data_IF_960189532102
#
_entry.id   IF_960189532102
#
_cell.length_a   1.000
_cell.length_b   1.000
_cell.length_c   1.000
_cell.angle_alpha   90.00
_cell.angle_beta   90.00
_cell.angle_gamma   90.00
#
_symmetry.space_group_name_H-M   'P 1'
#
loop_
_entity.id
_entity.type
_entity.pdbx_description
1 polymer ?
#
# COMPACT_ATOMS: atom_id res chain seq x y z
N UNK A 1 -34.69 -8.12 -23.83
CA UNK A 1 -33.08 -7.56 -24.26
C UNK A 1 -32.93 -6.26 -23.78
N UNK A 2 -33.82 -5.88 -23.18
CA UNK A 2 -33.82 -4.61 -22.74
C UNK A 2 -32.73 -3.91 -21.34
N UNK A 3 -32.75 -4.78 -20.61
CA UNK A 3 -32.08 -4.87 -19.68
C UNK A 3 -30.84 -4.86 -19.41
N UNK A 4 -29.61 -5.90 -19.77
CA UNK A 4 -28.19 -5.75 -20.31
C UNK A 4 -27.63 -4.70 -20.90
N UNK A 5 -28.79 -3.59 -21.91
CA UNK A 5 -27.86 -2.69 -22.17
C UNK A 5 -27.91 -1.42 -21.26
N UNK A 6 -29.04 -1.46 -20.68
CA UNK A 6 -28.94 -0.52 -19.27
C UNK A 6 -27.87 -0.51 -18.08
N UNK A 7 -27.53 -2.16 -17.63
CA UNK A 7 -26.29 -2.40 -17.01
C UNK A 7 -24.89 -2.05 -17.74
N UNK A 8 -24.99 -2.30 -19.18
CA UNK A 8 -23.69 -1.65 -19.48
C UNK A 8 -23.73 -0.16 -19.84
N UNK A 9 -24.47 0.36 -19.84
CA UNK A 9 -24.80 2.05 -19.44
C UNK A 9 -24.41 2.55 -18.59
N UNK A 10 -24.78 1.98 -17.45
CA UNK A 10 -24.69 2.25 -16.15
C UNK A 10 -22.77 2.23 -15.31
N UNK A 11 -22.51 0.63 -16.24
CA UNK A 11 -21.11 0.59 -15.75
C UNK A 11 -20.17 1.75 -16.79
N UNK A 12 -20.87 2.09 -17.83
CA UNK A 12 -19.70 2.84 -18.77
C UNK A 12 -19.73 4.56 -18.26
N UNK A 13 -20.97 4.67 -17.58
CA UNK A 13 -21.16 5.93 -16.78
C UNK A 13 -20.38 5.52 -15.08
N UNK A 14 -20.35 5.18 -14.55
CA UNK A 14 -19.21 4.45 -13.26
C UNK A 14 -18.14 4.84 -13.45
N UNK A 15 -17.71 4.54 -14.91
CA UNK A 15 -16.45 3.90 -15.51
C UNK A 15 -15.72 5.67 -16.17
N UNK A 16 -16.45 6.04 -16.64
CA UNK A 16 -16.35 7.91 -16.98
C UNK A 16 -16.54 8.97 -15.72
N UNK A 17 -17.32 8.83 -14.94
CA UNK A 17 -17.52 9.51 -13.98
C UNK A 17 -15.95 9.49 -12.84
N UNK A 18 -15.59 7.75 -12.86
CA UNK A 18 -14.15 7.42 -11.86
C UNK A 18 -13.51 8.33 -13.03
N UNK A 19 -13.17 8.38 -13.95
CA UNK A 19 -12.10 9.23 -14.68
C UNK A 19 -12.26 10.82 -14.64
N UNK A 20 -13.05 11.18 -14.74
CA UNK A 20 -13.56 12.44 -14.19
C UNK A 20 -12.95 13.28 -13.26
N UNK A 21 -13.13 12.48 -12.21
CA UNK A 21 -13.05 12.48 -10.68
C UNK A 21 -11.37 12.41 -10.42
N UNK A 22 -10.86 11.42 -11.18
CA UNK A 22 -9.24 11.50 -11.23
C UNK A 22 -8.49 12.92 -12.13
N UNK A 23 -9.45 13.65 -12.67
CA UNK A 23 -9.03 15.17 -13.14
C UNK A 23 -8.70 16.28 -12.50
N UNK A 24 -9.42 16.06 -10.92
CA UNK A 24 -9.43 17.03 -9.96
C UNK A 24 -8.53 17.01 -8.90
N UNK A 25 -7.58 16.48 -8.83
CA UNK A 25 -6.77 15.90 -8.12
C UNK A 25 -5.74 17.24 -7.90
N UNK A 26 -6.34 18.70 -7.42
CA UNK A 26 -5.42 19.66 -7.49
C UNK A 26 -4.22 19.42 -6.66
N UNK A 27 -3.20 19.22 -6.78
CA UNK A 27 -1.71 19.24 -5.44
C UNK A 27 -1.83 20.67 -4.98
N UNK A 28 -2.58 21.12 -4.28
CA UNK A 28 -1.81 21.91 -3.00
C UNK A 28 -0.21 21.74 -2.41
N UNK A 29 0.35 22.31 -2.56
CA UNK A 29 1.40 22.42 -1.47
C UNK A 29 1.44 23.22 -0.69
N UNK A 30 1.23 22.33 0.65
CA UNK A 30 1.27 22.85 2.30
C UNK A 30 2.49 22.43 2.69
N UNK A 31 3.50 23.61 3.29
CA UNK A 31 4.47 23.22 4.10
C UNK A 31 4.04 23.10 5.14
N UNK A 32 4.38 21.87 5.45
CA UNK A 32 4.37 20.82 6.74
C UNK A 32 5.61 20.95 7.51
N UNK A 33 5.45 22.10 9.02
CA UNK A 33 6.53 22.03 9.56
C UNK A 33 6.39 21.47 10.67
N UNK A 34 6.93 20.01 10.97
CA UNK A 34 7.30 19.31 12.23
C UNK A 34 8.01 20.00 13.55
N UNK A 35 8.46 21.39 13.43
CA UNK A 35 9.80 21.51 14.43
C UNK A 35 8.58 21.53 15.88
N UNK A 36 7.27 21.38 16.30
CA UNK A 36 6.50 21.44 17.38
C UNK A 36 6.34 20.00 17.81
N UNK A 37 6.92 18.86 17.12
CA UNK A 37 6.47 17.52 17.69
C UNK A 37 7.49 17.00 16.92
N UNK A 38 8.45 16.03 17.42
CA UNK A 38 9.10 15.18 16.53
C UNK A 38 8.79 13.46 16.64
N UNK A 39 7.89 13.37 15.42
CA UNK A 39 7.59 11.85 15.43
C UNK A 39 8.29 11.67 14.14
N UNK A 40 8.00 10.05 14.42
CA UNK A 40 9.10 8.77 13.75
C UNK A 40 9.34 9.23 12.33
N UNK A 41 7.81 9.69 11.79
CA UNK A 41 8.04 9.79 10.09
C UNK A 41 8.03 11.50 9.76
N UNK A 42 8.39 12.63 10.42
CA UNK A 42 8.66 13.63 10.17
C UNK A 42 9.50 14.09 11.33
N UNK A 43 10.89 14.33 10.90
CA UNK A 43 12.10 14.79 11.55
C UNK A 43 12.43 16.17 11.24
N UNK A 44 12.11 16.74 10.11
CA UNK A 44 12.42 17.80 9.69
C UNK A 44 11.64 18.82 8.63
N UNK A 45 11.36 19.73 8.22
CA UNK A 45 11.11 20.50 7.71
C UNK A 45 11.01 20.19 6.41
N UNK A 46 9.77 19.71 5.84
CA UNK A 46 9.35 18.73 4.26
C UNK A 46 8.23 19.56 3.82
N UNK A 47 9.35 19.83 2.66
CA UNK A 47 9.04 21.01 1.65
C UNK A 47 7.54 20.25 0.63
N UNK A 48 7.48 19.27 0.81
CA UNK A 48 6.26 18.87 0.14
C UNK A 48 5.12 17.53 0.86
N UNK A 49 4.05 17.04 0.66
CA UNK A 49 3.08 16.51 1.00
C UNK A 49 3.31 14.91 0.66
N UNK A 50 4.22 15.14 -0.04
CA UNK A 50 4.68 13.57 -0.48
C UNK A 50 5.70 13.05 0.18
N UNK A 51 6.69 13.85 0.45
CA UNK A 51 7.62 13.56 1.37
C UNK A 51 7.37 12.97 2.47
N UNK A 52 6.22 13.75 3.24
CA UNK A 52 5.65 12.87 4.73
C UNK A 52 4.99 11.72 4.34
N UNK A 53 3.87 11.19 3.25
CA UNK A 53 3.76 10.20 2.87
C UNK A 53 5.13 8.85 2.74
N UNK A 54 5.50 9.49 2.03
CA UNK A 54 7.41 7.90 1.75
C UNK A 54 7.56 7.79 3.08
N UNK A 55 8.02 8.89 4.03
CA UNK A 55 8.30 8.50 5.50
C UNK A 55 8.11 7.69 6.37
N UNK A 56 6.37 8.07 6.33
CA UNK A 56 5.21 7.03 6.67
C UNK A 56 5.28 6.17 6.39
N UNK A 57 5.12 5.38 4.93
CA UNK A 57 5.05 4.76 4.41
C UNK A 57 6.46 3.54 3.91
N UNK A 58 7.53 3.86 4.32
CA UNK A 58 8.83 3.16 4.51
C UNK A 58 8.99 2.22 6.09
N UNK A 59 8.29 3.29 7.17
CA UNK A 59 7.95 2.57 8.48
C UNK A 59 6.81 1.70 8.20
N UNK A 60 5.16 1.78 7.67
CA UNK A 60 4.89 0.95 7.16
C UNK A 60 4.99 -0.35 6.88
N UNK A 61 5.91 0.18 5.78
CA UNK A 61 6.45 -1.16 4.98
C UNK A 61 7.32 -2.05 5.57
N UNK A 62 8.20 -1.67 6.72
CA UNK A 62 8.97 -2.34 7.19
C UNK A 62 7.92 -3.17 8.48
N UNK A 63 6.99 -2.31 9.00
CA UNK A 63 6.09 -3.02 10.35
C UNK A 63 5.20 -4.44 9.00
N UNK A 64 4.57 -4.06 7.76
CA UNK A 64 3.73 -4.88 7.42
C UNK A 64 4.24 -6.07 6.71
N UNK A 65 6.05 -6.15 5.99
CA UNK A 65 6.66 -7.09 5.85
C UNK A 65 6.95 -7.78 6.78
N UNK A 66 7.33 -7.34 7.78
CA UNK A 66 7.50 -8.36 9.33
C UNK A 66 6.43 -9.05 9.71
N UNK A 67 5.11 -8.63 10.18
CA UNK A 67 3.95 -8.70 10.25
C UNK A 67 3.58 -10.26 9.31
N UNK A 68 3.44 -9.65 7.71
CA UNK A 68 3.70 -10.57 6.71
C UNK A 68 4.43 -11.86 6.92
N UNK A 69 5.45 -11.93 7.14
CA UNK A 69 6.88 -13.13 7.59
C UNK A 69 6.09 -13.84 8.58
N UNK A 70 5.90 -13.26 9.89
CA UNK A 70 5.43 -14.13 10.92
C UNK A 70 4.16 -14.94 10.67
N UNK A 71 2.89 -14.29 9.55
CA UNK A 71 1.80 -15.19 9.68
C UNK A 71 2.34 -16.16 8.40
N UNK A 72 3.27 -15.82 7.39
CA UNK A 72 3.56 -16.92 6.63
C UNK A 72 4.44 -17.67 7.01
N UNK A 73 5.33 -17.93 7.99
CA UNK A 73 6.06 -19.09 9.19
C UNK A 73 4.65 -19.34 9.72
N UNK A 74 3.63 -19.40 10.42
CA UNK A 74 3.16 -19.77 11.56
C UNK A 74 2.04 -20.70 10.63
N UNK A 75 1.43 -20.20 9.53
CA UNK A 75 0.69 -20.74 8.05
C UNK A 75 1.45 -21.68 7.73
N UNK A 76 2.84 -21.71 7.33
CA UNK A 76 3.62 -22.62 6.87
C UNK A 76 3.63 -24.29 8.18
N UNK A 77 4.46 -23.95 9.29
CA UNK A 77 4.26 -24.67 10.46
C UNK A 77 2.93 -25.44 10.86
N UNK A 78 1.50 -24.32 10.60
CA UNK A 78 0.08 -25.13 10.96
C UNK A 78 0.08 -26.34 9.89
N UNK A 79 0.48 -25.89 7.87
CA UNK A 79 -0.06 -26.41 7.17
C UNK A 79 0.69 -27.77 7.47
N UNK A 80 1.80 -27.68 7.41
CA UNK A 80 3.01 -29.24 7.84
C UNK A 80 2.63 -29.94 8.68
N UNK A 81 2.15 -29.45 10.22
CA UNK A 81 2.16 -30.30 11.20
C UNK A 81 0.41 -30.79 11.52
N UNK A 82 -0.05 -30.22 10.60
CA UNK A 82 -1.83 -30.40 11.17
C UNK A 82 -2.03 -31.45 9.97
N UNK A 83 -2.56 -32.53 10.72
CA UNK A 83 -3.06 -33.87 9.84
C UNK A 83 -4.50 -33.64 9.32
N UNK A 84 -5.69 -32.80 9.90
CA UNK A 84 -6.82 -32.67 9.51
C UNK A 84 -6.69 -31.78 8.58
N UNK A 85 -8.01 -31.96 7.66
CA UNK A 85 -8.26 -31.07 6.61
C UNK A 85 -8.80 -29.71 6.52
N UNK A 86 -9.47 -29.27 8.11
CA UNK A 86 -9.88 -28.23 8.47
C UNK A 86 -8.77 -27.26 8.70
N UNK A 87 -7.82 -27.91 9.47
CA UNK A 87 -6.62 -27.00 9.82
C UNK A 87 -5.42 -26.72 8.65
N UNK A 88 -5.31 -27.45 7.05
CA UNK A 88 -4.85 -27.30 6.62
C UNK A 88 -5.44 -26.07 5.67
N UNK A 89 -6.95 -26.13 5.61
CA UNK A 89 -7.51 -24.70 4.93
C UNK A 89 -7.40 -23.37 5.38
N UNK A 90 -8.09 -24.14 6.86
CA UNK A 90 -7.10 -22.26 7.30
C UNK A 90 -5.94 -22.03 7.57
N UNK A 91 -4.66 -22.92 7.76
CA UNK A 91 -3.64 -22.22 7.21
C UNK A 91 -3.49 -21.82 5.87
N UNK A 92 -3.71 -22.19 4.82
CA UNK A 92 -4.30 -21.86 3.66
C UNK A 92 -5.13 -20.93 3.32
N UNK A 93 -6.00 -20.29 3.65
CA UNK A 93 -6.76 -18.76 4.46
C UNK A 93 -5.49 -17.93 4.91
N UNK A 94 -5.31 -18.52 6.02
CA UNK A 94 -3.94 -17.11 6.26
C UNK A 94 -2.72 -16.94 5.65
N UNK A 95 -2.09 -18.26 4.96
CA UNK A 95 -1.19 -17.49 3.67
C UNK A 95 -1.46 -17.02 2.12
N UNK A 96 -2.68 -17.30 2.32
CA UNK A 96 -3.39 -16.53 1.21
C UNK A 96 -3.82 -14.75 1.43
N UNK A 97 -4.26 -14.55 2.41
CA UNK A 97 -4.59 -13.14 3.24
C UNK A 97 -3.43 -12.52 3.45
N UNK A 98 -2.17 -13.04 3.95
CA UNK A 98 -0.54 -12.54 3.67
C UNK A 98 -0.40 -12.25 2.64
N UNK A 99 -0.36 -13.23 1.54
CA UNK A 99 0.10 -13.05 -0.03
C UNK A 99 -1.14 -11.85 -0.63
N UNK A 100 -2.43 -11.92 0.03
CA UNK A 100 -2.62 -10.59 -0.70
C UNK A 100 -2.41 -9.18 0.13
N UNK A 101 -1.83 -9.18 1.41
CA UNK A 101 -1.70 -7.79 2.08
C UNK A 101 0.19 -7.88 1.30
N UNK A 102 0.91 -8.75 1.05
CA UNK A 102 1.72 -8.03 0.32
C UNK A 102 1.84 -7.59 -1.21
N UNK A 103 1.26 -8.63 -1.69
CA UNK A 103 0.19 -8.11 -3.11
C UNK A 103 0.02 -6.36 -2.62
N UNK A 104 -0.80 -6.19 -1.78
CA UNK A 104 -1.33 -4.61 -1.65
C UNK A 104 -0.16 -3.81 -1.44
N UNK A 105 1.18 -4.01 -0.70
CA UNK A 105 2.10 -3.41 -0.53
C UNK A 105 3.08 -3.25 -1.39
N UNK A 106 3.26 -4.20 -2.35
CA UNK A 106 3.76 -4.39 -3.51
C UNK A 106 3.48 -3.19 -4.46
N UNK A 107 2.07 -3.12 -4.60
CA UNK A 107 1.11 -2.29 -5.03
C UNK A 107 1.30 -0.67 -5.43
N UNK A 108 1.25 -0.65 -3.57
CA UNK A 108 1.35 0.66 -3.45
C UNK A 108 2.98 0.96 -3.69
N UNK A 109 4.12 0.34 -3.32
CA UNK A 109 5.45 0.35 -3.70
C UNK A 109 5.54 1.18 -5.22
N UNK A 110 4.99 -0.04 -6.13
CA UNK A 110 5.00 0.49 -7.39
C UNK A 110 4.42 1.73 -8.21
N UNK A 111 3.09 1.90 -7.20
CA UNK A 111 2.53 3.23 -7.22
C UNK A 111 3.45 4.89 -6.67
N UNK A 112 4.01 4.26 -6.13
CA UNK A 112 5.32 5.22 -5.59
C UNK A 112 6.02 5.67 -6.03
N UNK A 113 6.77 4.50 -6.71
CA UNK A 113 7.84 4.28 -7.67
C UNK A 113 7.83 5.20 -9.20
N UNK A 114 5.82 5.05 -9.62
CA UNK A 114 5.86 5.24 -10.92
C UNK A 114 5.89 6.70 -10.78
N UNK A 115 4.88 7.04 -9.50
CA UNK A 115 4.48 9.10 -9.34
C UNK A 115 6.33 9.63 -9.09
N UNK A 116 7.31 9.08 -8.58
CA UNK A 116 8.44 9.56 -8.32
C UNK A 116 9.37 8.55 -7.65
N UNK A 117 10.58 8.06 -8.79
CA UNK A 117 11.05 6.93 -8.01
C UNK A 117 12.39 7.35 -6.84
N UNK A 118 12.38 8.77 -7.09
CA UNK A 118 13.47 9.52 -6.04
C UNK A 118 12.49 9.24 -4.51
N UNK A 119 11.49 8.78 -4.37
CA UNK A 119 10.61 8.79 -3.41
C UNK A 119 10.91 7.77 -2.33
N UNK A 120 11.22 6.45 -3.23
CA UNK A 120 11.73 5.01 -3.02
C UNK A 120 13.50 5.12 -2.46
N UNK A 121 13.77 5.56 -3.78
CA UNK A 121 15.34 5.48 -3.71
C UNK A 121 15.77 6.66 -2.78
N UNK A 122 16.40 6.04 -1.42
CA UNK A 122 17.02 6.97 -0.76
C UNK A 122 18.78 7.03 -1.58
N UNK A 123 19.11 8.32 -2.03
CA UNK A 123 20.96 8.45 -2.07
C UNK A 123 21.14 8.75 -0.88
N UNK A 124 21.54 7.91 -0.20
CA UNK A 124 22.44 8.49 1.35
C UNK A 124 23.49 9.65 0.74
N UNK A 125 23.62 10.21 0.93
CA UNK A 125 24.22 12.16 0.97
C UNK A 125 25.12 11.06 1.48
N UNK A 126 26.57 10.62 0.78
CA UNK A 126 28.07 10.42 1.11
C UNK A 126 28.62 11.70 1.53
N UNK A 127 28.51 11.97 2.71
CA UNK A 127 29.64 12.84 3.60
C UNK A 127 31.49 12.84 3.04
N UNK A 128 30.94 14.01 2.22
CA UNK A 128 32.63 14.25 2.16
C UNK A 128 33.29 15.03 2.97
#
# INVERSE_FOLDING_TARGET
MRDKNKIILISLICLAGFMVAFSFVSAAEADISCDKYQYPWCKEKIKTPADLVQNFYKIALGLAGAAAFGVLIYGAILWTVSGAVSSKQDARERITGALWGLLLLLAAYLILWTINPELVNLKDFVIK
#
